data_IF_959440510279
#
_entry.id   IF_959440510279
#
_cell.length_a   1.000
_cell.length_b   1.000
_cell.length_c   1.000
_cell.angle_alpha   90.00
_cell.angle_beta   90.00
_cell.angle_gamma   90.00
#
_symmetry.space_group_name_H-M   'P 1'
#
loop_
_entity.id
_entity.type
_entity.pdbx_description
1 polymer ?
#
# COMPACT_ATOMS: atom_id res chain seq x y z
N UNK A 1 28.55 -27.52 11.60
CA UNK A 1 27.08 -26.73 12.74
C UNK A 1 27.84 -25.99 13.08
N UNK A 2 27.00 -24.93 12.74
CA UNK A 2 27.64 -23.64 13.79
C UNK A 2 26.42 -22.91 14.10
N UNK A 3 27.18 -22.22 15.35
CA UNK A 3 25.99 -21.46 16.54
C UNK A 3 26.33 -20.00 15.86
N UNK A 4 24.94 -19.38 15.28
CA UNK A 4 25.20 -17.90 15.25
C UNK A 4 25.14 -17.25 16.49
N UNK A 5 26.18 -16.10 15.99
CA UNK A 5 26.50 -15.34 17.43
C UNK A 5 25.96 -14.49 17.28
N UNK A 6 24.74 -13.89 16.49
CA UNK A 6 23.37 -13.12 17.26
C UNK A 6 22.14 -13.42 17.72
N UNK A 7 21.97 -14.87 17.52
CA UNK A 7 20.28 -14.96 17.80
C UNK A 7 21.01 -16.66 18.19
N UNK A 8 21.92 -17.60 18.72
CA UNK A 8 22.21 -18.66 19.08
C UNK A 8 21.64 -19.88 19.03
N UNK A 9 20.97 -20.00 17.47
CA UNK A 9 20.86 -20.67 16.81
C UNK A 9 21.78 -21.87 15.89
N UNK A 10 21.52 -23.21 15.81
CA UNK A 10 22.36 -24.13 15.08
C UNK A 10 21.93 -23.68 13.29
N UNK A 11 22.96 -23.70 12.83
CA UNK A 11 23.05 -23.33 11.15
C UNK A 11 23.96 -24.46 10.84
N UNK A 12 23.22 -25.39 9.48
CA UNK A 12 24.16 -26.26 8.45
C UNK A 12 25.46 -25.17 8.13
N UNK A 13 26.33 -25.67 7.90
CA UNK A 13 27.87 -24.83 7.50
C UNK A 13 27.72 -23.96 5.78
N UNK A 14 26.44 -24.67 5.55
CA UNK A 14 26.37 -24.18 3.96
C UNK A 14 25.76 -23.04 3.77
N UNK A 15 25.40 -22.49 4.46
CA UNK A 15 24.57 -21.09 4.86
C UNK A 15 25.30 -19.72 4.91
N UNK A 16 25.32 -18.98 3.99
CA UNK A 16 26.55 -17.25 4.16
C UNK A 16 25.64 -16.27 5.27
N UNK A 17 24.41 -16.62 5.66
CA UNK A 17 23.45 -16.10 6.14
C UNK A 17 22.57 -16.82 7.27
N UNK A 18 22.70 -16.59 8.29
CA UNK A 18 21.55 -16.94 8.96
C UNK A 18 19.89 -16.64 8.87
N UNK A 19 19.25 -18.23 8.51
CA UNK A 19 17.81 -17.67 8.02
C UNK A 19 16.88 -17.55 9.17
N UNK A 20 17.48 -16.88 10.40
CA UNK A 20 16.42 -16.54 11.51
C UNK A 20 16.60 -15.37 11.21
N UNK A 21 17.67 -14.57 11.39
CA UNK A 21 18.19 -13.13 11.72
C UNK A 21 18.87 -12.53 10.89
N UNK A 22 19.43 -13.21 9.56
CA UNK A 22 20.11 -12.48 8.59
C UNK A 22 21.75 -12.31 8.73
N UNK A 23 22.18 -12.71 10.04
CA UNK A 23 23.14 -12.11 10.06
C UNK A 23 24.37 -12.87 9.11
N UNK A 24 24.79 -12.15 8.50
CA UNK A 24 26.38 -12.89 8.09
C UNK A 24 27.29 -13.25 8.77
N UNK A 25 27.67 -14.68 8.07
CA UNK A 25 28.24 -15.58 9.28
C UNK A 25 29.58 -15.78 8.72
N UNK A 26 30.16 -15.39 7.84
CA UNK A 26 31.35 -15.04 7.15
C UNK A 26 31.92 -13.37 7.04
N UNK A 27 31.62 -13.10 7.44
CA UNK A 27 32.56 -11.51 8.28
C UNK A 27 31.94 -10.31 6.46
N UNK A 28 32.04 -11.17 5.27
CA UNK A 28 32.16 -10.31 4.03
C UNK A 28 30.55 -9.72 4.09
N UNK A 29 30.72 -8.32 3.90
CA UNK A 29 29.08 -7.69 3.53
C UNK A 29 29.20 -7.99 1.97
N UNK A 30 27.67 -8.29 1.83
CA UNK A 30 26.76 -8.89 0.96
C UNK A 30 27.19 -7.72 -0.31
N UNK A 31 28.29 -8.39 -1.36
CA UNK A 31 28.46 -7.49 -2.45
C UNK A 31 27.74 -6.97 -3.10
N UNK A 32 27.38 -5.32 -2.88
CA UNK A 32 26.08 -5.25 -3.89
C UNK A 32 25.15 -3.82 -2.94
N UNK A 33 25.36 -3.75 -1.65
CA UNK A 33 25.40 -2.70 -1.02
C UNK A 33 25.93 -1.28 -0.25
N UNK A 34 26.24 -0.73 -1.04
CA UNK A 34 26.92 0.65 -0.89
C UNK A 34 26.42 1.46 -0.24
N UNK A 35 25.34 1.60 0.20
CA UNK A 35 24.36 2.22 1.29
C UNK A 35 23.57 1.18 1.92
N UNK A 36 24.18 0.73 2.98
CA UNK A 36 23.99 0.57 4.67
C UNK A 36 24.15 1.83 5.04
N UNK A 37 22.86 1.86 5.31
CA UNK A 37 22.77 3.13 6.65
C UNK A 37 23.09 2.81 7.80
N UNK A 38 24.28 3.17 8.50
CA UNK A 38 25.19 2.69 9.68
C UNK A 38 23.94 3.64 10.80
N UNK A 39 23.16 3.44 11.67
CA UNK A 39 22.56 4.32 12.78
C UNK A 39 23.48 4.38 13.64
N UNK A 40 24.38 5.85 14.07
CA UNK A 40 25.26 5.62 14.93
C UNK A 40 24.23 6.74 16.12
N UNK A 41 23.99 5.89 17.21
CA UNK A 41 22.93 5.75 18.05
C UNK A 41 21.73 5.93 18.57
N UNK A 42 20.93 5.04 18.00
CA UNK A 42 19.37 5.17 17.72
C UNK A 42 18.80 5.16 19.45
N UNK A 43 18.19 6.52 19.27
CA UNK A 43 16.74 5.94 20.55
C UNK A 43 15.98 4.39 20.21
N UNK A 44 16.06 4.27 21.36
CA UNK A 44 15.76 2.73 21.37
C UNK A 44 14.13 2.19 20.31
N UNK A 45 13.13 3.69 20.32
CA UNK A 45 12.12 3.54 19.95
C UNK A 45 12.04 3.94 17.94
N UNK A 46 13.56 4.50 18.03
CA UNK A 46 13.48 4.63 16.49
C UNK A 46 14.23 3.50 15.91
N UNK A 47 14.96 2.94 16.08
CA UNK A 47 15.47 1.58 15.94
C UNK A 47 14.71 0.33 15.96
N UNK A 48 13.61 0.03 16.89
CA UNK A 48 12.83 -0.74 16.83
C UNK A 48 11.90 -0.47 15.97
N UNK A 49 11.21 0.71 15.18
CA UNK A 49 10.86 1.04 14.31
C UNK A 49 11.04 1.04 12.96
N UNK A 50 12.68 1.27 12.75
CA UNK A 50 13.16 1.00 11.82
C UNK A 50 13.71 -0.68 11.45
N UNK A 51 13.61 -1.83 12.91
CA UNK A 51 13.80 -3.04 12.73
C UNK A 51 12.34 -3.44 12.39
N UNK A 52 11.11 -3.14 12.71
CA UNK A 52 9.96 -3.41 12.37
C UNK A 52 9.62 -3.39 10.96
N UNK A 53 9.99 -2.13 10.55
CA UNK A 53 9.78 -1.89 8.80
C UNK A 53 10.96 -3.31 8.31
N UNK A 54 12.28 -2.77 8.63
CA UNK A 54 13.12 -3.96 7.98
C UNK A 54 12.54 -5.21 8.14
N UNK A 55 12.18 -5.46 9.13
CA UNK A 55 11.48 -6.92 9.33
C UNK A 55 9.89 -7.05 8.27
N UNK A 56 9.61 -6.19 8.19
CA UNK A 56 8.19 -5.94 7.37
C UNK A 56 8.51 -5.99 5.98
N UNK A 57 9.75 -5.68 5.92
CA UNK A 57 10.61 -5.84 4.26
C UNK A 57 10.66 -7.14 3.99
N UNK A 58 11.38 -7.92 5.03
CA UNK A 58 11.80 -9.55 4.93
C UNK A 58 10.46 -10.27 4.58
N UNK A 59 9.57 -10.27 5.02
CA UNK A 59 8.29 -10.58 5.27
C UNK A 59 7.41 -10.73 3.98
N UNK A 60 7.73 -9.82 3.09
CA UNK A 60 7.19 -9.72 1.56
C UNK A 60 6.81 -10.65 0.86
N UNK A 61 6.32 -11.85 1.48
CA UNK A 61 5.57 -13.10 0.57
C UNK A 61 3.97 -12.69 0.37
N UNK A 62 3.83 -11.72 0.64
CA UNK A 62 2.22 -11.19 0.72
C UNK A 62 1.66 -9.93 0.62
N UNK A 63 2.08 -9.29 -1.07
CA UNK A 63 1.93 -8.80 -1.19
C UNK A 63 0.53 -7.77 -0.87
N UNK A 64 -0.98 -8.31 -0.29
CA UNK A 64 -1.95 -8.07 0.24
C UNK A 64 -1.46 -7.51 1.34
N UNK A 65 -0.99 -8.21 2.19
CA UNK A 65 -0.44 -7.33 3.94
C UNK A 65 0.40 -5.97 3.68
N UNK A 66 1.35 -5.89 2.72
CA UNK A 66 1.65 -4.76 2.73
C UNK A 66 0.97 -3.50 2.22
N UNK A 67 0.48 -3.82 0.75
CA UNK A 67 -0.27 -2.79 0.52
C UNK A 67 -1.59 -2.34 1.62
N UNK A 68 -2.52 -3.40 2.56
CA UNK A 68 -2.75 -3.35 3.74
C UNK A 68 -2.46 -2.30 4.89
N UNK A 69 -0.81 -2.22 4.82
CA UNK A 69 -0.21 -1.63 5.84
C UNK A 69 -0.14 -0.16 5.13
N UNK A 70 0.11 -0.04 3.70
CA UNK A 70 0.52 1.08 2.75
C UNK A 70 -0.66 1.73 3.01
N UNK A 71 -2.49 1.14 2.49
CA UNK A 71 -3.91 1.62 3.05
C UNK A 71 -3.54 2.25 4.27
N UNK A 72 -3.66 1.47 5.26
CA UNK A 72 -3.99 2.20 6.91
C UNK A 72 -2.67 3.04 7.47
N UNK A 73 -1.85 3.30 6.48
CA UNK A 73 -0.85 4.34 7.09
C UNK A 73 -1.36 5.66 6.49
N UNK A 74 -1.41 5.17 5.10
CA UNK A 74 -1.73 7.16 4.68
C UNK A 74 -3.52 7.44 4.61
N UNK A 75 -4.22 6.88 5.16
CA UNK A 75 -5.65 7.01 5.81
C UNK A 75 -5.37 8.09 7.23
N UNK A 76 -4.04 7.23 8.19
CA UNK A 76 -3.88 7.83 9.20
C UNK A 76 -3.19 9.47 8.40
N UNK A 77 -2.59 9.29 7.63
CA UNK A 77 -1.53 10.68 7.57
C UNK A 77 -3.11 11.71 6.67
N UNK A 78 -4.00 11.03 5.82
CA UNK A 78 -4.85 11.86 5.41
C UNK A 78 -6.18 11.97 5.80
N UNK A 79 -6.19 11.50 7.48
CA UNK A 79 -6.91 11.42 7.71
C UNK A 79 -8.75 11.01 7.57
N UNK A 80 -8.54 9.69 6.29
CA UNK A 80 -9.51 9.57 5.77
C UNK A 80 -10.12 8.07 6.83
N UNK A 81 -11.49 7.79 6.93
CA UNK A 81 -12.10 6.60 7.11
C UNK A 81 -12.02 5.35 6.49
N UNK A 82 -11.65 5.12 4.92
CA UNK A 82 -11.16 3.94 4.53
C UNK A 82 -10.60 4.36 3.33
N UNK A 83 -9.93 3.84 2.67
CA UNK A 83 -9.02 3.55 2.00
C UNK A 83 -9.27 2.15 0.75
N UNK A 84 -9.29 2.26 -0.56
CA UNK A 84 -9.09 0.68 -1.58
C UNK A 84 -7.93 0.90 -2.28
N UNK A 85 -7.17 -0.64 -2.57
CA UNK A 85 -6.62 -0.50 -3.80
C UNK A 85 -7.14 -1.42 -4.74
N UNK A 86 -7.67 -0.64 -5.79
CA UNK A 86 -7.99 -2.02 -7.14
C UNK A 86 -7.17 -1.89 -8.23
N UNK A 87 -6.86 -3.50 -8.37
CA UNK A 87 -6.12 -3.12 -9.65
C UNK A 87 -7.06 -3.85 -10.65
N UNK A 88 -6.34 -3.33 -11.75
CA UNK A 88 -6.80 -3.58 -13.45
C UNK A 88 -6.34 -5.30 -13.34
N UNK A 89 -7.93 -5.75 -14.10
CA UNK A 89 -8.08 -7.21 -14.98
C UNK A 89 -7.07 -7.57 -15.68
N UNK A 90 -6.68 -8.24 -16.41
CA UNK A 90 -6.02 -8.72 -17.19
C UNK A 90 -6.65 -8.79 -18.58
N UNK A 91 -8.19 -8.30 -18.85
CA UNK A 91 -8.60 -7.78 -19.79
C UNK A 91 -8.71 -6.35 -20.13
N UNK A 92 -8.11 -5.88 -19.17
CA UNK A 92 -8.49 -3.96 -18.93
C UNK A 92 -9.40 -3.57 -19.16
N UNK A 93 -10.47 -4.52 -18.69
CA UNK A 93 -11.76 -3.56 -18.32
C UNK A 93 -12.46 -3.02 -17.39
N UNK A 94 -12.09 -4.05 -16.49
CA UNK A 94 -12.58 -4.09 -14.86
C UNK A 94 -11.41 -3.94 -13.73
N UNK A 95 -11.98 -2.86 -13.31
CA UNK A 95 -10.98 -2.53 -11.59
C UNK A 95 -11.63 -3.34 -10.72
N UNK A 96 -10.84 -4.27 -10.03
CA UNK A 96 -11.17 -5.37 -8.87
C UNK A 96 -10.29 -4.83 -7.68
N UNK A 97 -10.58 -4.60 -6.23
CA UNK A 97 -10.88 -4.71 -5.06
C UNK A 97 -9.26 -5.67 -4.62
N UNK A 98 -8.23 -4.93 -4.73
CA UNK A 98 -7.19 -6.05 -4.58
C UNK A 98 -7.09 -6.10 -2.73
N UNK A 99 -7.28 -5.17 -2.38
CA UNK A 99 -7.53 -4.66 -0.63
C UNK A 99 -8.22 -3.13 -0.57
N UNK A 100 -9.16 -3.54 0.69
CA UNK A 100 -9.57 -2.59 0.90
C UNK A 100 -9.77 -2.77 2.18
N UNK A 101 -9.63 -1.30 3.34
CA UNK A 101 -10.29 -0.96 4.55
C UNK A 101 -11.44 -1.39 4.84
N UNK A 102 -12.12 -2.80 5.31
CA UNK A 102 -13.33 -2.86 5.65
C UNK A 102 -13.91 -3.95 5.04
N UNK A 103 -14.96 -3.76 4.46
CA UNK A 103 -15.99 -5.38 3.85
C UNK A 103 -15.23 -5.77 3.02
N UNK A 104 -15.04 -7.41 3.41
CA UNK A 104 -14.39 -8.39 2.65
C UNK A 104 -15.35 -8.93 1.44
N UNK A 105 -16.26 -8.55 1.09
CA UNK A 105 -17.46 -8.56 0.49
C UNK A 105 -16.90 -7.49 -1.33
N UNK A 106 -15.92 -6.58 -0.72
CA UNK A 106 -15.85 -5.56 -1.99
C UNK A 106 -14.51 -6.72 -2.77
N UNK A 107 -14.03 -7.63 -2.42
CA UNK A 107 -13.28 -8.58 -3.46
C UNK A 107 -13.95 -9.12 -4.14
N UNK A 108 -14.91 -9.65 -4.71
CA UNK A 108 -16.01 -9.92 -5.41
C UNK A 108 -16.55 -8.95 -6.13
N UNK A 109 -16.49 -7.35 -6.11
CA UNK A 109 -16.94 -6.48 -6.98
C UNK A 109 -15.74 -6.23 -7.95
N UNK A 110 -16.58 -6.28 -9.01
CA UNK A 110 -15.48 -5.56 -10.30
C UNK A 110 -16.00 -3.91 -10.80
N UNK A 111 -15.40 -3.41 -11.40
CA UNK A 111 -15.88 -1.55 -11.77
C UNK A 111 -15.41 -1.61 -12.77
N UNK A 112 -16.70 -1.28 -14.26
CA UNK A 112 -16.03 -1.37 -15.33
C UNK A 112 -14.95 0.26 -15.38
N UNK A 113 -13.94 0.06 -15.91
CA UNK A 113 -13.33 1.66 -16.26
C UNK A 113 -14.04 3.03 -17.04
N UNK A 114 -15.17 2.45 -17.82
CA UNK A 114 -16.22 3.55 -18.06
C UNK A 114 -17.07 3.87 -16.86
N UNK A 115 -16.64 3.05 -15.75
CA UNK A 115 -17.86 3.89 -14.72
C UNK A 115 -17.27 4.35 -13.34
N UNK A 116 -17.50 4.78 -12.79
CA UNK A 116 -17.23 5.10 -11.41
C UNK A 116 -15.87 6.27 -11.09
N UNK A 117 -15.36 7.06 -10.03
CA UNK A 117 -14.57 7.90 -9.93
C UNK A 117 -12.97 6.88 -10.55
N UNK A 118 -13.22 5.71 -9.08
CA UNK A 118 -12.29 4.54 -9.79
C UNK A 118 -12.04 4.43 -11.26
N UNK A 119 -12.68 4.30 -12.02
CA UNK A 119 -12.33 3.94 -13.59
C UNK A 119 -11.95 5.56 -14.34
N UNK A 120 -12.54 6.35 -14.08
CA UNK A 120 -12.50 7.58 -14.33
C UNK A 120 -10.58 7.70 -14.07
N UNK A 121 -10.26 7.57 -13.15
CA UNK A 121 -8.79 8.07 -13.12
C UNK A 121 -8.08 7.05 -13.44
N UNK A 122 -8.51 5.31 -13.85
CA UNK A 122 -7.80 4.74 -14.59
C UNK A 122 -7.73 4.66 -16.09
N UNK A 123 -8.87 5.48 -16.46
CA UNK A 123 -8.91 5.73 -17.93
C UNK A 123 -8.30 7.19 -18.45
N UNK A 124 -8.22 7.81 -17.22
CA UNK A 124 -7.45 9.54 -17.74
C UNK A 124 -6.08 9.41 -17.15
N UNK A 125 -5.85 8.55 -16.01
CA UNK A 125 -4.12 8.06 -15.74
C UNK A 125 -3.70 9.66 -14.67
N UNK A 126 -5.07 10.17 -14.23
CA UNK A 126 -4.79 11.11 -13.77
C UNK A 126 -5.49 11.44 -12.14
N UNK A 127 -4.77 11.60 -11.21
CA UNK A 127 -5.10 11.97 -9.46
C UNK A 127 -6.60 13.04 -9.80
N UNK A 128 -7.45 12.53 -8.79
CA UNK A 128 -8.88 13.92 -8.72
C UNK A 128 -8.94 13.73 -6.91
N UNK A 129 -9.47 15.36 -6.16
CA UNK A 129 -10.31 15.12 -5.68
C UNK A 129 -11.96 15.58 -5.46
N UNK A 130 -12.74 14.77 -5.22
CA UNK A 130 -13.96 14.97 -4.97
C UNK A 130 -14.58 14.86 -3.66
N UNK A 131 -14.90 16.01 -3.43
CA UNK A 131 -15.58 16.62 -1.91
C UNK A 131 -17.11 16.20 -1.99
N UNK A 132 -17.99 16.28 -3.21
CA UNK A 132 -19.40 15.68 -2.85
C UNK A 132 -19.70 14.82 -3.79
N UNK A 133 -19.63 13.66 -3.81
CA UNK A 133 -19.79 12.40 -4.87
C UNK A 133 -20.93 12.08 -5.38
N UNK A 134 -22.01 12.76 -4.60
CA UNK A 134 -23.06 12.65 -5.58
C UNK A 134 -23.64 13.47 -5.83
N UNK A 135 -22.94 14.43 -6.05
CA UNK A 135 -23.32 15.80 -6.91
C UNK A 135 -22.44 15.89 -8.01
N UNK A 136 -20.81 14.95 -8.21
CA UNK A 136 -20.15 14.36 -9.29
C UNK A 136 -20.81 13.20 -10.46
N UNK A 137 -21.24 13.85 -11.90
CA UNK A 137 -21.47 12.66 -12.96
C UNK A 137 -21.14 11.54 -12.77
N UNK A 138 -19.63 11.34 -12.65
CA UNK A 138 -18.51 10.29 -12.65
C UNK A 138 -18.50 9.33 -11.73
N UNK A 139 -19.35 9.85 -10.28
CA UNK A 139 -19.91 8.68 -9.54
C UNK A 139 -20.53 7.69 -9.64
N UNK A 140 -20.50 6.45 -9.22
CA UNK A 140 -21.42 5.56 -8.81
C UNK A 140 -21.47 5.02 -7.83
N UNK A 141 -22.90 4.89 -7.60
CA UNK A 141 -23.49 4.44 -6.01
C UNK A 141 -23.52 3.27 -6.05
N UNK A 142 -23.04 2.15 -7.11
CA UNK A 142 -23.42 1.01 -6.87
C UNK A 142 -22.71 0.19 -5.39
N UNK A 143 -21.40 0.57 -5.83
CA UNK A 143 -20.42 0.03 -4.62
C UNK A 143 -21.14 0.24 -3.42
N UNK A 144 -21.78 1.54 -2.93
CA UNK A 144 -22.32 2.24 -2.14
C UNK A 144 -23.21 1.40 -1.17
N UNK A 145 -24.48 1.14 -2.44
CA UNK A 145 -25.04 0.45 -2.17
C UNK A 145 -24.85 -1.05 -1.92
N UNK A 146 -24.29 -1.97 -2.24
CA UNK A 146 -23.67 -3.12 -1.85
C UNK A 146 -23.30 -3.10 -0.61
N UNK A 147 -21.94 -2.48 -0.30
CA UNK A 147 -21.80 -2.45 1.25
C UNK A 147 -22.31 -1.99 2.33
N UNK A 148 -23.63 -1.06 1.50
CA UNK A 148 -24.11 0.02 2.50
C UNK A 148 -23.50 1.46 3.31
N UNK A 149 -21.98 1.76 2.54
CA UNK A 149 -21.61 2.66 3.02
C UNK A 149 -21.55 3.44 2.04
N UNK A 150 -21.00 4.91 2.72
CA UNK A 150 -21.92 6.28 2.04
C UNK A 150 -20.04 6.95 2.30
N UNK A 151 -20.47 6.98 0.86
CA UNK A 151 -19.26 7.84 0.31
C UNK A 151 -19.57 9.42 0.21
N UNK A 152 -18.81 10.36 1.15
CA UNK A 152 -18.76 11.82 1.10
C UNK A 152 -17.90 12.29 0.26
N UNK A 153 -16.50 11.89 0.52
CA UNK A 153 -15.49 12.60 -0.07
C UNK A 153 -14.66 11.82 -0.82
N UNK A 154 -13.71 11.78 -1.79
CA UNK A 154 -12.69 10.54 -2.61
C UNK A 154 -11.33 11.34 -2.99
N UNK A 155 -10.62 11.19 -2.69
CA UNK A 155 -9.31 11.73 -3.24
C UNK A 155 -8.20 10.29 -3.76
N UNK A 156 -8.39 10.35 -4.88
CA UNK A 156 -7.20 9.12 -5.75
C UNK A 156 -6.68 9.45 -7.01
N UNK A 157 -5.56 8.11 -7.08
CA UNK A 157 -4.01 8.23 -8.09
C UNK A 157 -4.40 6.81 -8.83
N UNK A 158 -3.79 7.15 -10.51
CA UNK A 158 -3.76 6.17 -10.81
C UNK A 158 -2.49 5.70 -10.10
N UNK A 159 -2.23 4.01 -10.27
CA UNK A 159 -0.98 3.16 -9.95
C UNK A 159 -0.27 3.00 -11.18
N UNK A 160 0.59 3.73 -11.71
CA UNK A 160 1.85 2.69 -12.53
C UNK A 160 2.55 2.79 -12.72
N UNK A 161 3.45 1.30 -12.97
CA UNK A 161 4.71 0.95 -13.42
C UNK A 161 5.28 1.18 -14.57
N UNK A 162 6.21 2.04 -14.62
CA UNK A 162 6.47 3.47 -16.10
C UNK A 162 5.54 3.98 -16.83
N UNK A 163 5.22 3.63 -17.75
CA UNK A 163 3.55 4.34 -18.61
C UNK A 163 2.26 3.38 -18.49
N UNK A 164 2.74 2.14 -17.83
CA UNK A 164 1.33 1.00 -17.61
C UNK A 164 0.74 0.90 -16.56
N UNK A 165 -0.61 1.32 -16.49
CA UNK A 165 -1.45 1.34 -15.56
C UNK A 165 -1.46 0.10 -15.11
N UNK A 166 -1.39 -0.34 -13.72
CA UNK A 166 -1.44 -1.59 -12.95
C UNK A 166 -2.96 -1.27 -11.86
N UNK A 167 -3.51 -0.44 -11.51
CA UNK A 167 -4.64 -0.36 -10.67
C UNK A 167 -5.29 1.42 -10.46
N UNK A 168 -5.84 1.21 -9.28
CA UNK A 168 -6.32 2.76 -8.59
C UNK A 168 -6.02 2.34 -7.39
N UNK A 169 -5.41 4.09 -6.67
CA UNK A 169 -5.70 3.68 -5.40
C UNK A 169 -6.68 5.06 -5.05
N UNK A 170 -7.16 4.73 -3.41
CA UNK A 170 -8.51 5.86 -3.42
C UNK A 170 -8.64 5.94 -1.79
N UNK A 171 -8.41 6.57 -0.77
CA UNK A 171 -8.81 7.41 0.25
C UNK A 171 -10.48 7.81 0.29
N UNK A 172 -11.09 7.74 1.20
CA UNK A 172 -12.28 8.03 1.12
C UNK A 172 -12.82 7.92 2.40
N UNK A 173 -14.12 9.21 2.59
CA UNK A 173 -14.41 9.89 3.51
C UNK A 173 -13.17 10.87 4.41
N UNK A 174 -12.61 11.76 4.39
CA UNK A 174 -11.58 12.88 5.00
C UNK A 174 -13.14 12.84 6.30
N UNK A 175 -12.50 12.75 7.47
CA UNK A 175 -12.82 12.87 8.40
C UNK A 175 -13.27 14.18 8.73
N UNK A 176 -12.33 15.31 8.86
CA UNK A 176 -12.99 16.93 8.58
C UNK A 176 -12.57 17.72 7.46
N UNK A 177 -13.98 18.52 7.06
CA UNK A 177 -13.72 19.05 5.82
C UNK A 177 -13.78 18.06 4.46
N UNK A 178 -12.97 18.40 3.78
CA UNK A 178 -12.62 17.90 2.36
C UNK A 178 -11.35 17.66 2.06
N UNK A 179 -11.03 16.70 1.17
CA UNK A 179 -9.60 16.37 0.81
C UNK A 179 -9.12 17.49 -0.12
N UNK A 180 -7.77 18.09 0.32
CA UNK A 180 -7.15 19.05 -0.19
C UNK A 180 -6.25 18.40 -1.50
N UNK A 181 -5.64 19.66 -2.33
CA UNK A 181 -4.64 19.31 -3.03
C UNK A 181 -3.24 18.79 -2.12
N UNK A 182 -2.99 19.19 -1.32
CA UNK A 182 -1.80 18.87 -0.18
C UNK A 182 -2.28 17.20 -0.07
N UNK A 183 -3.44 16.73 -0.10
CA UNK A 183 -3.64 15.31 0.20
C UNK A 183 -3.25 14.58 -1.17
N UNK A 184 -3.96 14.98 -2.40
CA UNK A 184 -3.90 14.69 -3.76
C UNK A 184 -2.27 14.41 -3.63
N UNK A 185 -1.26 15.46 -3.67
CA UNK A 185 0.37 15.65 -3.44
C UNK A 185 0.96 14.63 -2.51
N UNK A 186 0.68 14.18 -1.73
CA UNK A 186 0.79 13.03 -0.56
C UNK A 186 1.12 11.78 -1.28
N UNK A 187 -0.39 11.39 -2.16
CA UNK A 187 -0.22 10.48 -3.20
C UNK A 187 0.45 9.91 -4.11
N UNK A 188 0.81 11.26 -4.77
CA UNK A 188 1.69 11.01 -5.85
C UNK A 188 3.24 11.60 -5.92
N UNK A 189 3.28 11.41 -4.89
CA UNK A 189 4.71 11.98 -4.22
C UNK A 189 6.00 10.46 -4.43
#
# INVERSE_FOLDING_TARGET
>A
METCPNCNKIILSDYKFCPRCGFSLYGEPAAGSENGIIIQNPNQESATLFFELAKNLGEATNIDLLLKKIGNAIEKILNAERSSTLLLDETEKFLFFKVASGDSALQKLRIPLNKGIAGWIATNRKGVIVNDPYSDKRFSSETDKTTRFKTTSIVGVPLLIGNTLIGVYESINKKYGGFTEEDLQILTK
#
